data_IF_750925320807
#
_entry.id   IF_750925320807
#
_cell.length_a   1.000
_cell.length_b   1.000
_cell.length_c   1.000
_cell.angle_alpha   90.00
_cell.angle_beta   90.00
_cell.angle_gamma   90.00
#
_symmetry.space_group_name_H-M   'P 1'
#
loop_
_entity.id
_entity.type
_entity.pdbx_description
1 polymer ?
#
# COMPACT_ATOMS: atom_id res chain seq x y z
N UNK A 1 -14.36 3.44 24.59
CA UNK A 1 -12.93 2.93 24.62
C UNK A 1 -13.18 5.23 23.47
N UNK A 2 -12.78 5.52 23.73
CA UNK A 2 -12.90 7.24 22.86
C UNK A 2 -12.31 6.85 21.62
N UNK A 3 -13.15 7.54 20.60
CA UNK A 3 -13.24 7.54 18.67
C UNK A 3 -11.21 7.45 18.69
N UNK A 4 -10.87 8.66 19.43
CA UNK A 4 -9.20 8.90 19.03
C UNK A 4 -8.44 7.83 19.88
N UNK A 5 -8.32 6.98 20.74
CA UNK A 5 -7.80 5.66 21.11
C UNK A 5 -7.88 4.38 19.98
N UNK A 6 -9.17 4.18 19.53
CA UNK A 6 -9.35 3.25 18.14
C UNK A 6 -8.49 4.20 17.19
N UNK A 7 -8.30 5.30 17.00
CA UNK A 7 -8.17 5.94 15.67
C UNK A 7 -6.05 5.38 15.80
N UNK A 8 -6.13 6.14 16.87
CA UNK A 8 -4.41 5.70 17.10
C UNK A 8 -4.05 4.12 17.65
N UNK A 9 -4.70 3.50 17.58
CA UNK A 9 -4.68 1.96 18.01
C UNK A 9 -4.30 1.28 16.42
N UNK A 10 -5.53 1.35 15.34
CA UNK A 10 -5.51 1.02 14.32
C UNK A 10 -4.76 1.53 13.62
N UNK A 11 -4.08 2.77 13.48
CA UNK A 11 -2.89 3.93 12.66
C UNK A 11 -1.58 3.03 12.93
N UNK A 12 -1.02 3.20 14.69
CA UNK A 12 -0.25 2.08 14.44
C UNK A 12 -0.20 0.91 14.33
N UNK A 13 -1.34 0.15 14.54
CA UNK A 13 -1.26 -1.60 13.83
C UNK A 13 -0.76 -1.57 12.26
N UNK A 14 -1.97 -0.49 11.55
CA UNK A 14 -1.48 -0.27 10.19
C UNK A 14 0.23 0.09 9.58
N UNK A 15 0.76 0.51 10.75
CA UNK A 15 2.21 1.15 10.21
C UNK A 15 3.43 0.03 10.41
N UNK A 16 2.77 -0.37 11.75
CA UNK A 16 3.96 -1.38 12.05
C UNK A 16 3.91 -2.62 11.96
N UNK A 17 2.52 -3.35 12.81
CA UNK A 17 2.45 -4.67 13.26
C UNK A 17 1.62 -5.62 11.35
N UNK A 18 0.65 -4.55 11.58
CA UNK A 18 -0.16 -5.15 9.68
C UNK A 18 0.29 -4.78 8.64
N UNK A 19 1.65 -4.28 8.77
CA UNK A 19 2.01 -3.68 7.39
C UNK A 19 1.74 -4.66 6.20
N UNK A 20 0.95 -3.56 4.97
CA UNK A 20 0.47 -4.48 3.69
C UNK A 20 1.86 -5.03 3.15
N UNK A 21 2.94 -5.17 2.93
CA UNK A 21 3.85 -5.56 2.31
C UNK A 21 4.44 -6.22 3.09
N UNK A 22 4.79 -6.26 4.24
CA UNK A 22 5.73 -6.92 5.37
C UNK A 22 5.10 -7.90 5.72
N UNK A 23 4.14 -7.73 6.19
CA UNK A 23 3.13 -8.97 6.94
C UNK A 23 2.16 -9.59 6.24
N UNK A 24 1.54 -8.82 5.29
CA UNK A 24 0.62 -9.33 4.25
C UNK A 24 0.88 -9.81 2.43
N UNK A 25 2.22 -9.21 2.46
CA UNK A 25 2.81 -9.68 1.07
C UNK A 25 1.80 -8.66 0.06
N UNK A 26 1.26 -8.08 0.80
CA UNK A 26 0.30 -7.20 -0.37
C UNK A 26 1.31 -5.98 -1.20
N UNK A 27 0.84 -5.45 -2.20
CA UNK A 27 1.74 -4.58 -3.27
C UNK A 27 3.28 -4.78 -3.30
N UNK A 28 3.84 -5.93 -3.52
CA UNK A 28 5.25 -6.63 -4.22
C UNK A 28 5.62 -6.18 -5.13
N UNK A 29 4.38 -5.75 -6.25
CA UNK A 29 4.92 -5.74 -7.37
C UNK A 29 5.71 -4.49 -8.24
N UNK A 30 5.04 -3.21 -6.76
CA UNK A 30 5.53 -1.79 -7.10
C UNK A 30 6.76 -2.14 -5.71
N UNK A 31 6.99 -2.65 -5.06
CA UNK A 31 7.84 -2.82 -3.77
C UNK A 31 9.30 -3.42 -4.31
N UNK A 32 8.82 -4.26 -5.14
CA UNK A 32 10.75 -5.06 -6.01
C UNK A 32 10.65 -3.98 -7.43
N UNK A 33 9.94 -3.39 -8.12
CA UNK A 33 9.81 -2.78 -9.08
C UNK A 33 10.20 -1.38 -9.04
N UNK A 34 10.33 -0.75 -8.21
CA UNK A 34 10.66 0.50 -8.21
C UNK A 34 11.11 0.92 -6.72
N UNK A 35 11.94 0.06 -6.41
CA UNK A 35 12.99 0.44 -5.17
C UNK A 35 14.51 0.31 -5.26
N UNK A 36 14.85 0.61 -6.95
CA UNK A 36 15.94 0.74 -7.04
C UNK A 36 16.80 2.06 -6.40
N UNK A 37 15.96 3.04 -6.29
CA UNK A 37 16.65 4.73 -6.39
C UNK A 37 15.36 4.82 -4.94
N UNK A 38 15.75 5.37 -4.07
CA UNK A 38 15.09 5.90 -3.02
C UNK A 38 14.32 7.37 -3.36
N UNK A 39 15.03 7.66 -4.36
CA UNK A 39 13.96 8.70 -4.76
C UNK A 39 12.57 8.40 -5.72
N UNK A 40 12.57 7.39 -6.41
CA UNK A 40 11.73 6.65 -6.77
C UNK A 40 10.59 5.76 -5.98
N UNK A 41 11.46 5.75 -5.15
CA UNK A 41 10.53 5.03 -4.02
C UNK A 41 9.43 5.76 -2.80
N UNK A 42 10.32 6.86 -3.10
CA UNK A 42 9.61 8.15 -1.96
C UNK A 42 8.36 8.73 -2.82
N UNK A 43 8.43 8.91 -4.47
CA UNK A 43 7.74 9.25 -5.09
C UNK A 43 6.42 8.25 -5.71
N UNK A 44 6.47 7.26 -5.29
CA UNK A 44 5.78 6.07 -5.67
C UNK A 44 4.76 5.48 -3.92
N UNK A 45 5.59 5.95 -3.23
CA UNK A 45 4.71 5.73 -1.51
C UNK A 45 4.32 6.35 -1.38
N UNK A 46 4.28 8.15 -1.91
CA UNK A 46 3.59 9.08 -1.47
C UNK A 46 2.25 8.76 -2.52
N UNK A 47 2.57 8.42 -3.92
CA UNK A 47 1.11 8.52 -5.19
C UNK A 47 0.44 7.48 -4.62
N UNK A 48 0.76 6.01 -4.37
CA UNK A 48 -0.13 5.25 -3.42
C UNK A 48 -0.62 5.44 -2.12
N UNK A 49 -0.09 6.25 -1.46
CA UNK A 49 -0.43 6.66 0.12
C UNK A 49 -1.96 7.71 -0.61
N UNK A 50 -1.56 8.16 -1.54
CA UNK A 50 -3.20 9.27 -2.00
C UNK A 50 -4.19 8.34 -2.39
N UNK A 51 -3.57 7.38 -3.94
CA UNK A 51 -4.61 6.13 -3.60
C UNK A 51 -5.21 5.57 -3.13
N UNK A 52 -4.45 5.09 -1.84
CA UNK A 52 -5.40 4.24 -0.84
C UNK A 52 -6.60 5.23 0.11
N UNK A 53 -5.98 6.31 0.36
CA UNK A 53 -7.07 7.08 1.28
C UNK A 53 -8.21 7.29 0.53
N UNK A 54 -7.61 7.93 -0.63
CA UNK A 54 -9.62 7.92 -1.70
C UNK A 54 -9.85 6.56 -2.45
N UNK A 55 -9.24 5.56 -2.58
CA UNK A 55 -10.01 4.34 -3.06
C UNK A 55 -10.55 3.89 -1.80
N UNK A 56 -10.23 3.75 -0.48
CA UNK A 56 -11.25 3.45 0.97
C UNK A 56 -12.04 4.05 1.14
N UNK A 57 -11.90 5.48 0.71
CA UNK A 57 -13.20 6.38 0.80
C UNK A 57 -14.52 5.92 -0.08
N UNK A 58 -14.04 5.82 -1.76
CA UNK A 58 -14.75 5.91 -2.41
C UNK A 58 -15.50 3.99 -2.29
N UNK A 59 -14.69 3.46 -1.93
CA UNK A 59 -15.05 1.32 -1.95
C UNK A 59 -16.08 1.25 -0.82
N UNK A 60 -15.75 2.20 0.60
CA UNK A 60 -16.84 2.44 1.36
C UNK A 60 -18.06 2.74 1.48
N UNK A 61 -18.10 3.64 0.27
CA UNK A 61 -19.45 4.89 0.23
C UNK A 61 -19.71 3.68 -1.23
N UNK A 62 -19.38 2.77 -2.04
CA UNK A 62 -19.77 2.29 -3.26
C UNK A 62 -20.32 0.98 -2.83
N UNK A 63 -19.99 0.35 -1.54
CA UNK A 63 -20.48 -0.98 -0.74
C UNK A 63 -21.55 -0.86 0.35
N UNK A 64 -21.65 0.11 0.93
CA UNK A 64 -22.62 0.86 1.71
C UNK A 64 -23.44 1.20 0.92
N UNK A 65 -23.81 2.03 -0.09
CA UNK A 65 -24.97 2.98 -1.00
C UNK A 65 -25.28 1.98 -2.42
N UNK A 66 -24.06 0.90 -2.41
CA UNK A 66 -24.82 0.21 -3.71
C UNK A 66 -24.78 -1.32 -3.61
N UNK A 67 -23.92 -1.56 -2.93
CA UNK A 67 -23.62 -3.66 -2.40
C UNK A 67 -24.70 -4.25 -1.47
N UNK A 68 -24.81 -3.54 -0.11
CA UNK A 68 -25.37 -3.70 0.59
C UNK A 68 -26.86 -3.52 0.63
N UNK A 69 -27.46 -2.62 -0.60
CA UNK A 69 -29.48 -2.56 -0.72
C UNK A 69 -29.35 -3.13 -1.86
N UNK A 70 -28.24 -3.60 -2.27
CA UNK A 70 -28.88 -4.77 -4.04
C UNK A 70 -28.43 -6.29 -3.35
N UNK A 71 -28.36 -6.46 -2.39
CA UNK A 71 -27.84 -7.64 -1.58
C UNK A 71 -26.42 -8.51 -2.35
N UNK A 72 -25.42 -7.57 -3.18
CA UNK A 72 -24.71 -8.10 -4.05
C UNK A 72 -23.28 -8.69 -3.41
N UNK A 73 -23.33 -8.81 -2.12
CA UNK A 73 -22.01 -9.10 -1.31
C UNK A 73 -20.78 -10.02 -2.04
N UNK A 74 -21.66 -11.04 -2.83
CA UNK A 74 -20.78 -11.79 -3.25
C UNK A 74 -19.67 -11.46 -4.58
N UNK A 75 -20.51 -10.38 -5.37
CA UNK A 75 -19.81 -10.03 -6.45
C UNK A 75 -18.75 -8.47 -5.70
N UNK A 76 -18.42 -8.34 -4.30
CA UNK A 76 -17.84 -7.45 -3.91
C UNK A 76 -16.77 -7.04 -4.42
N UNK A 77 -15.86 -7.94 -4.39
CA UNK A 77 -14.04 -8.17 -5.65
C UNK A 77 -14.02 -7.35 -6.45
N UNK A 78 -15.18 -8.32 -7.40
CA UNK A 78 -15.05 -7.33 -8.98
C UNK A 78 -15.58 -5.73 -8.78
N UNK A 79 -16.45 -5.44 -8.06
CA UNK A 79 -16.74 -4.14 -8.40
C UNK A 79 -16.05 -3.49 -7.73
N UNK A 80 -14.57 -3.80 -6.63
CA UNK A 80 -13.99 -2.97 -6.20
C UNK A 80 -12.95 -3.08 -7.05
N UNK A 81 -12.65 -3.90 -7.77
CA UNK A 81 -11.47 -3.78 -9.06
C UNK A 81 -11.72 -2.89 -9.69
N UNK A 82 -13.28 -3.22 -10.40
CA UNK A 82 -13.74 -1.87 -11.46
C UNK A 82 -13.66 -0.69 -10.73
N UNK A 83 -14.06 -0.22 -9.43
CA UNK A 83 -13.92 0.98 -9.34
C UNK A 83 -12.61 1.29 -8.90
N UNK A 84 -11.59 0.53 -8.62
CA UNK A 84 -10.53 1.37 -8.02
C UNK A 84 -9.49 1.63 -9.81
N UNK A 85 -9.95 0.69 -10.43
CA UNK A 85 -9.27 0.53 -11.70
C UNK A 85 -9.48 2.11 -12.31
N UNK A 86 -10.84 2.17 -11.96
CA UNK A 86 -11.51 3.46 -13.02
C UNK A 86 -11.20 4.99 -12.40
N UNK A 87 -11.01 4.65 -11.14
CA UNK A 87 -10.20 5.90 -9.72
C UNK A 87 -9.09 5.95 -10.43
N UNK A 88 -8.19 5.52 -10.55
CA UNK A 88 -7.02 5.64 -10.37
C UNK A 88 -6.62 6.01 -12.40
N UNK A 89 -7.43 5.59 -13.05
CA UNK A 89 -7.31 6.11 -14.35
C UNK A 89 -7.88 7.66 -14.46
N UNK A 90 -8.61 7.89 -13.81
CA UNK A 90 -8.73 9.34 -13.44
C UNK A 90 -8.17 10.10 -12.74
N UNK A 91 -7.53 9.53 -11.66
CA UNK A 91 -5.75 10.38 -11.21
C UNK A 91 -4.88 10.74 -12.11
N UNK A 92 -4.45 9.32 -12.84
CA UNK A 92 -3.45 9.08 -13.81
C UNK A 92 -3.64 10.32 -14.88
N UNK A 93 -5.16 10.41 -15.52
CA UNK A 93 -5.03 11.67 -16.37
C UNK A 93 -5.10 13.19 -15.09
N UNK A 94 -5.09 12.80 -14.32
CA UNK A 94 -5.29 14.59 -13.14
C UNK A 94 -3.69 14.56 -13.17
N UNK A 95 -2.78 13.53 -12.97
CA UNK A 95 -1.77 13.63 -12.28
C UNK A 95 -0.63 14.36 -13.78
N UNK A 96 -1.25 13.67 -14.99
CA UNK A 96 -0.29 14.07 -16.20
C UNK A 96 -0.33 15.58 -16.25
N UNK A 97 -1.59 16.36 -16.38
CA UNK A 97 -1.84 17.79 -16.59
C UNK A 97 -1.16 18.30 -15.14
N UNK A 98 -1.37 17.91 -14.24
CA UNK A 98 -1.14 18.72 -13.09
C UNK A 98 0.31 18.90 -12.73
N UNK A 99 1.15 17.47 -12.97
CA UNK A 99 2.69 17.52 -12.29
C UNK A 99 3.40 16.52 -13.18
N UNK A 100 3.21 17.67 -15.16
CA UNK A 100 3.92 16.14 -15.52
C UNK A 100 5.60 15.94 -15.38
N UNK A 101 6.12 16.64 -14.28
CA UNK A 101 7.36 16.45 -13.91
C UNK A 101 7.47 14.96 -13.36
N UNK A 102 6.55 14.81 -12.22
CA UNK A 102 6.29 13.54 -11.67
C UNK A 102 5.41 12.44 -12.09
N UNK A 103 4.36 12.65 -13.57
CA UNK A 103 4.30 11.73 -14.40
C UNK A 103 5.22 11.32 -15.49
N UNK A 104 6.15 11.88 -15.75
CA UNK A 104 7.49 11.24 -16.15
C UNK A 104 8.40 10.71 -15.40
N UNK A 105 8.46 10.96 -14.34
CA UNK A 105 9.83 10.00 -13.32
C UNK A 105 8.81 8.62 -12.83
N UNK A 106 7.53 8.56 -12.65
CA UNK A 106 6.65 7.39 -12.32
C UNK A 106 6.18 6.48 -13.97
N UNK A 107 6.30 7.10 -15.15
CA UNK A 107 5.76 6.97 -16.40
C UNK A 107 5.57 5.52 -16.74
N UNK A 108 6.32 4.75 -16.39
CA UNK A 108 6.16 3.32 -16.36
C UNK A 108 6.37 2.60 -15.48
N UNK A 109 6.05 2.91 -14.74
CA UNK A 109 5.49 2.25 -12.96
C UNK A 109 3.59 2.52 -12.61
N UNK A 110 3.04 3.97 -13.37
CA UNK A 110 1.87 3.72 -13.19
C UNK A 110 0.57 3.04 -13.52
N UNK A 111 0.46 1.93 -14.23
CA UNK A 111 0.04 0.71 -14.30
C UNK A 111 0.14 -0.27 -13.15
N UNK A 112 1.13 -0.44 -12.07
CA UNK A 112 1.75 -0.82 -10.90
C UNK A 112 0.97 -0.46 -9.85
N UNK A 113 0.33 0.73 -9.85
CA UNK A 113 -0.31 1.88 -9.37
C UNK A 113 -2.04 0.94 -9.35
N UNK A 114 -2.25 1.07 -10.75
CA UNK A 114 -3.80 0.39 -11.17
C UNK A 114 -3.79 -0.60 -10.12
N UNK A 115 -2.84 -1.66 -10.57
CA UNK A 115 -2.86 -3.07 -10.49
C UNK A 115 -2.61 -3.37 -8.65
N UNK A 116 -2.17 -2.34 -7.88
CA UNK A 116 -1.59 -2.35 -6.44
C UNK A 116 -2.89 -3.39 -6.31
N UNK A 117 -2.48 -4.63 -5.46
CA UNK A 117 -3.15 -5.75 -4.70
C UNK A 117 -3.45 -4.87 -3.31
N UNK A 118 -2.27 -3.99 -2.73
CA UNK A 118 -2.59 -3.51 -1.50
C UNK A 118 -3.48 -2.26 -1.52
N UNK A 119 -4.18 -1.72 -2.64
CA UNK A 119 -5.31 -0.84 -2.57
C UNK A 119 -6.68 -1.64 -2.22
N UNK A 120 -6.57 -2.96 -2.97
CA UNK A 120 -7.45 -3.90 -2.72
C UNK A 120 -7.84 -4.04 -1.64
N UNK A 121 -6.56 -4.70 -1.38
CA UNK A 121 -6.35 -5.19 0.00
C UNK A 121 -6.85 -4.57 1.36
N UNK A 122 -6.42 -3.26 1.02
CA UNK A 122 -7.32 -1.99 2.48
C UNK A 122 -8.86 -1.99 1.92
N UNK A 123 -9.41 -1.65 1.43
CA UNK A 123 -10.77 -2.14 0.22
C UNK A 123 -11.21 -3.09 1.51
N UNK A 124 -10.99 -4.44 0.86
CA UNK A 124 -11.48 -5.42 1.39
C UNK A 124 -11.38 -5.41 2.77
N UNK A 125 -10.40 -5.66 3.78
CA UNK A 125 -10.02 -5.09 5.12
C UNK A 125 -11.19 -4.35 6.03
N UNK A 126 -11.16 -2.66 5.02
CA UNK A 126 -12.22 -2.25 5.82
C UNK A 126 -13.65 -2.72 6.29
N UNK A 127 -14.03 -3.29 5.37
CA UNK A 127 -15.14 -3.99 5.42
C UNK A 127 -15.40 -5.22 6.12
N UNK A 128 -14.44 -5.94 5.88
CA UNK A 128 -14.25 -7.14 6.92
C UNK A 128 -14.24 -6.93 8.20
N UNK A 129 -13.50 -5.66 8.52
CA UNK A 129 -13.25 -5.12 10.29
C UNK A 129 -14.58 -4.18 10.27
N UNK A 130 -15.53 -3.93 9.59
CA UNK A 130 -16.57 -2.89 9.46
C UNK A 130 -16.49 -1.65 10.32
N UNK A 131 -15.66 -0.88 9.50
CA UNK A 131 -14.79 -0.03 9.91
C UNK A 131 -15.63 1.20 9.62
N UNK A 132 -15.73 2.60 10.13
CA UNK A 132 -16.71 3.33 9.76
C UNK A 132 -16.14 4.19 8.83
N UNK A 133 -17.01 4.86 8.16
CA UNK A 133 -16.26 6.29 7.27
C UNK A 133 -15.10 6.70 7.52
N UNK A 134 -15.15 7.11 8.37
CA UNK A 134 -13.79 8.17 8.99
C UNK A 134 -12.54 6.91 9.88
N UNK A 135 -12.79 5.61 10.02
CA UNK A 135 -12.23 4.68 10.15
C UNK A 135 -11.16 4.10 9.23
N UNK A 136 -12.72 4.05 8.10
CA UNK A 136 -11.64 3.15 6.84
C UNK A 136 -10.77 4.38 5.96
N UNK A 137 -11.09 5.97 5.60
CA UNK A 137 -10.19 6.49 5.62
C UNK A 137 -8.68 6.81 6.39
N UNK A 138 -8.80 6.97 7.56
CA UNK A 138 -7.68 6.96 8.72
C UNK A 138 -6.86 5.48 7.98
N UNK A 139 -7.20 4.34 7.91
CA UNK A 139 -6.59 3.25 7.97
C UNK A 139 -6.11 3.10 6.51
N UNK A 140 -6.93 3.69 5.74
CA UNK A 140 -6.28 3.89 4.15
C UNK A 140 -5.11 4.89 3.84
N UNK A 141 -5.05 5.65 4.51
CA UNK A 141 -3.87 6.88 4.55
C UNK A 141 -2.63 6.29 5.57
N UNK A 142 -3.06 5.33 6.78
CA UNK A 142 -1.69 5.04 7.82
C UNK A 142 -1.24 3.74 7.08
N UNK A 143 -2.27 3.26 6.22
CA UNK A 143 -1.92 2.21 5.37
C UNK A 143 -0.77 2.15 4.28
N UNK A 144 -1.27 3.40 3.88
CA UNK A 144 -0.35 4.21 2.41
C UNK A 144 1.27 4.24 3.18
N UNK A 145 0.64 5.12 4.64
CA UNK A 145 2.55 5.71 4.94
C UNK A 145 3.13 4.83 5.81
N UNK A 146 2.33 3.22 5.90
CA UNK A 146 3.24 2.07 6.31
C UNK A 146 3.82 1.39 4.97
N UNK A 147 2.98 1.63 3.95
CA UNK A 147 3.72 1.07 2.75
C UNK A 147 4.56 1.97 1.86
N UNK A 148 5.00 3.55 2.53
CA UNK A 148 5.90 4.48 2.06
C UNK A 148 7.16 4.22 2.88
N UNK A 149 6.93 3.36 4.13
CA UNK A 149 7.98 3.55 5.18
C UNK A 149 8.38 2.09 4.80
N UNK A 150 8.02 1.17 4.67
CA UNK A 150 8.27 -0.27 3.45
C UNK A 150 9.24 -0.21 2.43
N UNK A 151 8.78 0.67 1.33
CA UNK A 151 9.27 1.06 -0.03
C UNK A 151 10.41 1.30 0.15
N UNK A 152 10.65 3.18 1.19
CA UNK A 152 11.67 3.74 1.00
C UNK A 152 12.82 2.80 2.48
N UNK A 153 12.63 2.12 3.04
CA UNK A 153 13.90 1.44 3.96
C UNK A 153 14.36 0.73 3.24
N UNK A 154 13.54 -0.35 2.23
CA UNK A 154 13.87 -1.37 1.05
C UNK A 154 14.85 -0.68 0.22
N UNK A 155 14.56 0.00 0.07
CA UNK A 155 15.39 0.86 -1.73
C UNK A 155 16.62 1.51 -0.89
N UNK A 156 16.35 2.14 0.15
CA UNK A 156 18.19 2.18 1.07
C UNK A 156 18.81 1.07 1.01
N UNK A 157 18.17 -0.17 1.47
CA UNK A 157 18.95 -1.41 1.62
C UNK A 157 19.30 -1.78 0.24
N UNK A 158 18.83 -1.63 -0.53
CA UNK A 158 18.96 -2.07 -2.30
C UNK A 158 20.06 -1.00 -2.42
N UNK A 159 19.99 0.42 -2.50
CA UNK A 159 21.21 1.05 -2.80
C UNK A 159 22.38 0.41 -1.91
N UNK A 160 22.59 0.16 -1.02
CA UNK A 160 24.07 -0.11 -0.29
C UNK A 160 23.92 -1.52 -0.55
N UNK A 161 23.30 -2.45 -0.78
CA UNK A 161 23.69 -3.69 -1.43
C UNK A 161 24.22 -3.66 -2.57
N UNK A 162 23.85 -2.86 -3.59
CA UNK A 162 24.45 -2.64 -5.27
C UNK A 162 26.03 -2.47 -5.39
N UNK A 163 26.69 -2.01 -4.41
CA UNK A 163 27.59 -1.65 -4.50
C UNK A 163 28.73 -3.11 -3.29
N UNK A 164 27.73 -3.63 -2.95
CA UNK A 164 28.58 -4.57 -1.79
C UNK A 164 29.27 -5.91 -2.92
N UNK A 165 30.30 -6.61 -2.31
CA UNK A 165 30.92 -7.03 -2.98
C UNK A 165 29.87 -8.63 -3.08
N UNK A 166 29.23 -8.78 -3.68
CA UNK A 166 28.70 -10.16 -4.27
C UNK A 166 29.32 -11.53 -5.20
N UNK A 167 28.74 -12.21 -4.30
CA UNK A 167 29.06 -13.63 -5.85
C UNK A 167 28.13 -13.01 -7.24
N UNK A 168 28.94 -13.80 -8.20
CA UNK A 168 27.23 -12.77 -9.53
C UNK A 168 26.58 -13.67 -9.59
N UNK A 169 26.17 -14.89 -8.94
CA UNK A 169 25.20 -15.66 -9.01
C UNK A 169 23.98 -15.01 -8.14
N UNK A 170 24.37 -13.90 -6.98
CA UNK A 170 23.26 -13.31 -6.27
C UNK A 170 23.13 -12.15 -6.66
N UNK A 171 23.94 -11.66 -7.36
CA UNK A 171 23.88 -9.81 -7.92
C UNK A 171 22.16 -9.76 -8.79
N UNK A 172 21.52 -8.87 -8.36
CA UNK A 172 20.22 -7.87 -8.84
C UNK A 172 19.31 -8.88 -8.25
N UNK A 173 18.23 -9.34 -8.97
CA UNK A 173 17.25 -9.96 -7.97
C UNK A 173 16.90 -10.91 -6.94
N UNK A 174 18.05 -11.93 -6.85
CA UNK A 174 18.03 -12.78 -5.91
C UNK A 174 18.45 -11.74 -4.35
N UNK A 175 19.71 -10.94 -4.63
CA UNK A 175 19.99 -10.52 -3.54
C UNK A 175 18.83 -9.21 -2.88
N UNK A 176 18.07 -8.79 -3.72
CA UNK A 176 16.72 -8.35 -3.49
C UNK A 176 15.94 -9.06 -2.85
N UNK A 177 15.34 -10.33 -3.42
CA UNK A 177 14.34 -10.98 -2.43
C UNK A 177 15.05 -11.31 -0.93
N UNK A 178 16.09 -11.64 -0.88
CA UNK A 178 16.68 -12.52 0.55
C UNK A 178 16.47 -11.30 1.39
N UNK A 179 17.21 -9.66 1.02
CA UNK A 179 17.10 -8.19 1.60
C UNK A 179 15.42 -8.39 1.98
N UNK A 180 14.35 -8.59 1.47
CA UNK A 180 13.49 -8.16 1.51
C UNK A 180 12.83 -9.33 2.74
N UNK A 181 12.89 -10.20 2.50
CA UNK A 181 12.47 -11.34 3.40
C UNK A 181 13.39 -11.41 4.82
N UNK A 182 14.75 -10.68 4.92
CA UNK A 182 15.21 -9.94 5.83
C UNK A 182 14.75 -9.09 6.70
N UNK A 183 14.03 -7.96 5.58
CA UNK A 183 13.20 -6.92 6.38
C UNK A 183 12.25 -7.61 6.73
N UNK A 184 11.17 -8.53 6.05
CA UNK A 184 10.30 -8.87 6.23
C UNK A 184 9.92 -9.43 7.91
N UNK A 185 11.09 -10.33 8.13
CA UNK A 185 11.14 -11.10 9.48
C UNK A 185 11.61 -9.82 10.58
N UNK A 186 12.38 -8.71 10.69
CA UNK A 186 12.47 -8.21 11.25
C UNK A 186 11.11 -7.25 11.61
N UNK A 187 10.47 -7.02 10.93
CA UNK A 187 9.25 -6.66 10.96
C UNK A 187 8.24 -7.87 11.82
N UNK A 188 8.05 -9.07 12.07
CA UNK A 188 7.63 -9.75 12.19
C UNK A 188 7.91 -9.55 14.11
N UNK A 189 8.95 -9.39 14.36
CA UNK A 189 9.16 -8.75 15.91
C UNK A 189 7.86 -7.77 16.73
N UNK A 190 7.51 -7.20 15.44
CA UNK A 190 6.66 -6.24 15.99
C UNK A 190 5.15 -6.62 16.14
N UNK A 191 5.01 -8.33 15.48
CA UNK A 191 3.63 -8.91 15.29
C UNK A 191 3.29 -9.00 16.93
N UNK A 192 4.42 -9.16 18.03
CA UNK A 192 3.40 -9.70 18.88
C UNK A 192 3.59 -8.06 20.09
N UNK A 193 3.74 -7.70 19.73
CA UNK A 193 3.22 -6.54 20.36
C UNK A 193 1.71 -5.88 20.45
N UNK A 194 0.92 -6.30 21.85
CA UNK A 194 -0.26 -5.69 21.71
C UNK A 194 -0.45 -4.29 21.92
N UNK A 195 -0.53 -3.39 21.13
CA UNK A 195 0.16 -1.89 21.49
C UNK A 195 -1.40 -1.22 22.09
N UNK A 196 -2.18 -2.05 22.47
CA UNK A 196 -3.64 -1.55 23.38
C UNK A 196 -4.04 -3.10 24.24
N UNK A 197 -3.70 -3.82 24.74
CA UNK A 197 -4.52 -5.12 25.33
C UNK A 197 -5.89 -4.55 25.85
#
# INVERSE_FOLDING_TARGET
MSLFTSLMSISLGAILVNNFILAQFLGICPFMGVSQKTGTAMGMGLAVTFVMGIASAVTWAVNNYILVPLDLQYMQTVAFILVIAALVQFVEMFLQKAVPALYQALGIYLPLITTNCAVLGVALLNIQNSYSFIESVVYGITGGIGFLVAIVLFASIREHTEDADCPKSFRGFPIALISAGLLALAFMGFSGMKIFG
#
